data_IF_954870826438
#
_entry.id   IF_954870826438
#
_cell.length_a   1.000
_cell.length_b   1.000
_cell.length_c   1.000
_cell.angle_alpha   90.00
_cell.angle_beta   90.00
_cell.angle_gamma   90.00
#
_symmetry.space_group_name_H-M   'P 1'
#
loop_
_entity.id
_entity.type
_entity.pdbx_description
1 polymer ?
#
# COMPACT_ATOMS: atom_id res chain seq x y z
N UNK A 1 3.90 7.38 0.02
CA UNK A 1 4.83 6.56 0.86
C UNK A 1 3.33 5.34 1.12
N UNK A 2 4.22 4.39 1.88
CA UNK A 2 3.52 3.12 2.75
C UNK A 2 4.84 2.57 3.41
N UNK A 3 3.68 3.36 4.61
CA UNK A 3 4.61 3.75 6.01
C UNK A 3 3.55 2.98 7.57
N UNK A 4 4.51 2.49 8.39
CA UNK A 4 3.79 1.94 9.53
C UNK A 4 4.40 3.28 10.61
N UNK A 5 3.48 3.67 11.28
CA UNK A 5 3.40 4.81 12.82
C UNK A 5 3.01 4.41 13.73
N UNK A 6 3.67 4.37 14.45
CA UNK A 6 3.16 4.20 16.23
C UNK A 6 2.72 5.70 16.96
N UNK A 7 1.71 5.61 17.10
CA UNK A 7 0.82 6.49 17.55
C UNK A 7 0.63 6.75 19.03
N UNK A 8 1.44 7.47 20.06
CA UNK A 8 1.08 6.97 21.59
C UNK A 8 0.45 8.29 21.65
N UNK A 9 0.26 9.70 21.12
CA UNK A 9 -0.44 10.36 21.35
C UNK A 9 0.19 11.51 19.42
N UNK A 10 -0.63 12.66 20.07
CA UNK A 10 -0.17 13.56 19.11
C UNK A 10 0.80 13.99 19.05
N UNK A 11 1.42 14.17 19.79
CA UNK A 11 2.71 14.73 20.12
C UNK A 11 3.69 13.43 20.00
N UNK A 12 3.66 12.20 20.25
CA UNK A 12 4.60 11.25 20.06
C UNK A 12 4.17 10.10 19.17
N UNK A 13 4.48 10.59 17.75
CA UNK A 13 4.71 9.72 16.65
C UNK A 13 5.70 9.40 15.85
N UNK A 14 5.88 8.15 16.29
CA UNK A 14 7.13 7.53 15.34
C UNK A 14 6.99 6.53 14.65
N UNK A 15 7.96 6.90 13.03
CA UNK A 15 7.93 5.84 12.15
C UNK A 15 8.24 4.61 12.31
N UNK A 16 7.63 3.15 12.31
CA UNK A 16 8.18 1.83 12.69
C UNK A 16 8.59 0.85 11.67
N UNK A 17 7.85 1.43 10.43
CA UNK A 17 8.37 0.71 9.06
C UNK A 17 7.70 1.16 7.92
N UNK A 18 8.49 1.59 6.76
CA UNK A 18 8.31 2.26 5.84
C UNK A 18 8.87 0.87 4.26
N UNK A 19 8.29 1.49 3.20
CA UNK A 19 8.65 0.86 1.73
C UNK A 19 10.12 1.30 1.54
N UNK A 20 10.78 0.32 1.33
CA UNK A 20 12.17 0.63 0.78
C UNK A 20 12.44 1.28 -0.63
N UNK A 21 11.30 0.98 -1.16
CA UNK A 21 11.41 1.26 -3.17
C UNK A 21 9.46 1.72 -2.44
N UNK A 22 8.96 0.91 -4.32
CA UNK A 22 7.57 1.46 -4.33
C UNK A 22 6.77 1.31 -3.32
N UNK A 23 5.80 2.47 -3.23
CA UNK A 23 4.61 2.58 -2.33
C UNK A 23 3.95 1.60 -2.83
N UNK A 24 2.62 1.13 -2.39
CA UNK A 24 1.89 0.19 -2.45
C UNK A 24 0.69 0.39 -3.58
N UNK A 25 -0.07 1.87 -3.48
CA UNK A 25 -0.47 2.36 -4.25
C UNK A 25 0.24 2.63 -5.77
N UNK A 26 1.75 3.28 -5.88
CA UNK A 26 2.48 3.30 -6.79
C UNK A 26 2.47 1.48 -7.74
N UNK A 27 2.51 0.81 -6.77
CA UNK A 27 2.58 -0.55 -7.61
C UNK A 27 1.62 -1.02 -7.99
N UNK A 28 0.35 -0.98 -7.79
CA UNK A 28 -0.75 -0.99 -8.20
C UNK A 28 -0.82 0.08 -9.51
N UNK A 29 -0.68 0.90 -9.52
CA UNK A 29 -0.58 1.52 -11.07
C UNK A 29 0.97 1.04 -12.19
N UNK A 30 1.62 1.16 -11.54
CA UNK A 30 2.77 0.02 -12.58
C UNK A 30 2.08 -1.31 -13.04
N UNK A 31 1.47 -1.90 -11.87
CA UNK A 31 1.06 -3.35 -12.26
C UNK A 31 -0.58 -3.20 -13.63
N UNK A 32 -1.39 -2.15 -13.25
CA UNK A 32 -1.90 -1.84 -14.11
C UNK A 32 -1.45 -1.11 -15.44
N UNK A 33 -0.27 -0.41 -15.90
CA UNK A 33 0.42 0.22 -16.78
C UNK A 33 0.91 -1.50 -17.40
N UNK A 34 1.49 -2.56 -16.51
CA UNK A 34 1.80 -3.55 -17.65
C UNK A 34 0.82 -4.42 -17.73
N UNK A 35 -0.37 -4.02 -17.35
CA UNK A 35 -1.55 -4.96 -17.97
C UNK A 35 -2.37 -4.84 -18.86
N UNK A 36 -1.82 -3.48 -19.63
CA UNK A 36 -2.44 -2.01 -20.48
C UNK A 36 -4.02 -1.57 -19.52
N UNK A 37 -3.72 -1.57 -18.71
CA UNK A 37 -5.22 -0.97 -17.86
C UNK A 37 -4.79 0.65 -18.24
N UNK A 38 -5.87 1.60 -18.04
CA UNK A 38 -6.25 2.62 -17.18
C UNK A 38 -5.34 3.41 -15.98
N UNK A 39 -5.21 4.55 -15.84
CA UNK A 39 -4.67 4.95 -14.42
C UNK A 39 -6.25 6.03 -13.78
N UNK A 40 -6.30 6.07 -12.27
CA UNK A 40 -5.68 5.24 -11.41
C UNK A 40 -5.50 3.43 -11.08
N UNK A 41 -4.51 2.87 -11.14
CA UNK A 41 -4.67 1.85 -10.91
C UNK A 41 -5.13 1.13 -10.10
N UNK A 42 -5.05 1.36 -9.22
CA UNK A 42 -5.86 0.50 -7.74
C UNK A 42 -7.22 0.72 -7.67
N UNK A 43 -8.10 1.57 -8.18
CA UNK A 43 -9.80 1.09 -8.04
C UNK A 43 -9.54 0.05 -9.44
N UNK A 44 -8.85 0.08 -10.39
CA UNK A 44 -8.81 -0.89 -11.78
C UNK A 44 -8.49 -2.61 -11.20
N UNK A 45 -7.62 -2.45 -10.58
CA UNK A 45 -7.38 -3.76 -10.37
C UNK A 45 -8.16 -4.49 -9.66
N UNK A 46 -8.27 -3.43 -8.38
CA UNK A 46 -9.01 -3.70 -7.00
C UNK A 46 -10.65 -4.16 -7.87
N UNK A 47 -11.27 -3.70 -8.99
CA UNK A 47 -12.82 -4.08 -9.42
C UNK A 47 -12.27 -5.40 -10.27
N UNK A 48 -11.17 -5.69 -11.21
CA UNK A 48 -10.84 -6.54 -11.96
C UNK A 48 -10.62 -7.93 -10.47
N UNK A 49 -10.02 -7.70 -9.69
CA UNK A 49 -9.83 -9.27 -8.72
C UNK A 49 -10.74 -9.19 -8.41
N UNK A 50 -11.96 -9.08 -8.21
CA UNK A 50 -13.32 -9.91 -7.81
C UNK A 50 -13.61 -10.64 -8.81
N UNK A 51 -13.23 -10.78 -9.37
CA UNK A 51 -13.76 -12.12 -10.91
C UNK A 51 -12.87 -12.56 -11.04
N UNK A 52 -11.36 -12.13 -10.41
CA UNK A 52 -10.01 -13.17 -10.47
C UNK A 52 -10.38 -14.39 -9.30
N UNK A 53 -9.07 -14.93 -9.74
CA UNK A 53 -8.35 -15.93 -8.93
C UNK A 53 -7.40 -15.76 -8.21
N UNK A 54 -7.43 -15.29 -6.97
CA UNK A 54 -6.44 -14.85 -5.89
C UNK A 54 -4.90 -15.67 -5.94
N UNK A 55 -5.43 -17.16 -6.63
CA UNK A 55 -4.30 -18.29 -6.46
C UNK A 55 -3.36 -18.53 -7.81
N UNK A 56 -4.28 -18.25 -9.09
CA UNK A 56 -4.08 -18.16 -10.68
C UNK A 56 -2.26 -18.26 -10.52
N UNK A 57 -1.51 -17.25 -9.95
CA UNK A 57 -0.39 -16.46 -10.01
C UNK A 57 -0.03 -16.71 -9.14
N UNK A 58 1.39 -17.52 -8.63
CA UNK A 58 1.75 -17.39 -7.36
C UNK A 58 3.30 -16.23 -7.83
N UNK A 59 2.85 -15.48 -7.09
CA UNK A 59 3.89 -14.08 -6.32
C UNK A 59 4.22 -14.12 -5.61
N UNK A 60 5.80 -13.37 -5.24
CA UNK A 60 6.21 -13.11 -4.10
C UNK A 60 5.53 -12.74 -2.84
N UNK A 61 5.89 -12.93 -1.71
CA UNK A 61 5.42 -11.85 -0.33
C UNK A 61 6.56 -11.53 0.08
N UNK A 62 7.15 -10.18 -0.65
CA UNK A 62 8.55 -9.49 -0.25
C UNK A 62 8.84 -9.55 0.96
N UNK A 63 9.76 -9.58 1.81
CA UNK A 63 10.12 -9.22 2.94
C UNK A 63 9.35 -9.78 4.39
N UNK A 64 8.55 -10.58 4.08
CA UNK A 64 7.26 -11.73 4.80
C UNK A 64 8.54 -12.32 5.85
N UNK A 65 9.72 -12.97 5.25
CA UNK A 65 10.85 -13.71 6.30
C UNK A 65 11.53 -12.93 7.02
N UNK A 66 11.68 -11.49 6.58
CA UNK A 66 12.26 -10.93 7.24
C UNK A 66 11.73 -10.19 9.04
N UNK A 67 12.33 -10.08 10.07
CA UNK A 67 11.60 -9.26 11.16
C UNK A 67 11.81 -7.86 11.24
N UNK A 68 12.08 -7.03 10.09
CA UNK A 68 11.41 -5.98 9.99
C UNK A 68 9.97 -5.42 9.44
N UNK A 69 9.66 -4.38 10.09
CA UNK A 69 8.54 -3.83 9.62
C UNK A 69 8.60 -2.87 8.24
N UNK A 70 9.18 -2.96 7.82
CA UNK A 70 9.54 -2.24 6.42
C UNK A 70 9.20 -2.81 5.01
N UNK A 71 8.75 -2.35 4.18
CA UNK A 71 7.87 -3.39 3.10
C UNK A 71 8.80 -2.74 1.22
N UNK A 72 8.52 -3.52 0.47
CA UNK A 72 9.02 -3.84 -0.80
C UNK A 72 7.96 -4.06 -1.74
N UNK A 73 7.54 -3.52 -2.98
CA UNK A 73 6.97 -3.72 -3.63
C UNK A 73 7.05 -4.10 -5.18
N UNK A 74 8.51 -3.35 -5.42
CA UNK A 74 8.83 -3.34 -7.12
C UNK A 74 9.36 -4.87 -7.58
N UNK A 75 9.70 -5.48 -6.38
CA UNK A 75 9.58 -7.23 -6.52
C UNK A 75 8.92 -7.89 -7.13
N UNK A 76 7.42 -7.20 -6.46
CA UNK A 76 6.17 -7.82 -7.06
C UNK A 76 5.52 -7.36 -8.23
N UNK A 77 5.84 -6.47 -8.52
CA UNK A 77 5.98 -5.55 -9.73
C UNK A 77 6.83 -6.20 -11.01
N UNK A 78 8.09 -6.50 -10.74
CA UNK A 78 8.62 -7.23 -11.53
C UNK A 78 8.25 -8.42 -11.76
N UNK A 79 7.70 -9.19 -10.77
CA UNK A 79 7.25 -10.43 -11.25
C UNK A 79 5.69 -10.58 -11.90
N UNK A 80 5.05 -9.81 -11.95
CA UNK A 80 4.07 -9.59 -12.61
C UNK A 80 4.59 -9.26 -13.95
N UNK A 81 5.50 -8.49 -14.18
CA UNK A 81 6.35 -8.68 -15.63
C UNK A 81 6.60 -9.50 -16.68
N UNK A 82 7.63 -10.70 -15.58
CA UNK A 82 7.61 -11.19 -15.93
C UNK A 82 6.71 -12.41 -16.44
N UNK A 83 5.59 -12.37 -15.51
CA UNK A 83 4.58 -13.24 -15.84
C UNK A 83 3.96 -12.79 -17.02
N UNK A 84 3.55 -11.47 -17.32
CA UNK A 84 2.84 -11.36 -18.05
C UNK A 84 3.42 -11.12 -19.55
N UNK A 85 4.74 -10.82 -19.31
CA UNK A 85 5.46 -10.76 -20.88
C UNK A 85 7.07 -11.56 -20.97
N UNK A 86 7.20 -12.31 -20.13
CA UNK A 86 7.98 -13.40 -20.08
C UNK A 86 9.32 -12.51 -19.91
N UNK A 87 10.62 -13.39 -19.25
CA UNK A 87 11.76 -12.72 -18.94
C UNK A 87 12.62 -12.31 -20.21
N UNK A 88 12.99 -11.33 -20.20
CA UNK A 88 13.55 -10.97 -21.38
C UNK A 88 15.10 -11.17 -21.59
N UNK A 89 15.07 -12.00 -23.04
CA UNK A 89 16.70 -12.38 -23.33
C UNK A 89 17.53 -11.10 -23.53
N UNK A 90 18.71 -11.33 -22.80
CA UNK A 90 19.33 -10.50 -23.11
C UNK A 90 19.98 -9.84 -24.49
N UNK A 91 19.76 -11.11 -25.43
CA UNK A 91 19.88 -10.23 -26.84
C UNK A 91 18.44 -10.17 -27.54
N UNK A 92 17.07 -10.47 -27.14
CA UNK A 92 15.89 -10.08 -27.50
C UNK A 92 14.74 -9.53 -26.56
N UNK A 93 14.94 -8.12 -26.37
CA UNK A 93 13.87 -7.06 -25.87
C UNK A 93 12.11 -7.34 -25.73
N UNK A 94 12.23 -8.39 -26.95
CA UNK A 94 10.68 -8.75 -27.66
C UNK A 94 9.86 -9.18 -26.44
N UNK A 95 8.52 -9.23 -26.31
CA UNK A 95 7.76 -9.92 -25.39
C UNK A 95 8.03 -10.94 -25.50
N UNK A 96 8.07 -12.47 -24.85
CA UNK A 96 8.44 -13.73 -25.08
C UNK A 96 6.84 -14.84 -24.90
N UNK A 97 5.78 -13.85 -24.60
CA UNK A 97 4.84 -13.93 -24.50
C UNK A 97 3.46 -13.87 -25.21
N UNK A 98 2.49 -14.39 -25.73
CA UNK A 98 1.21 -13.66 -26.22
C UNK A 98 0.87 -12.87 -25.19
N UNK A 99 -0.50 -11.44 -25.54
CA UNK A 99 -0.84 -11.32 -24.50
C UNK A 99 -1.77 -11.40 -23.82
N UNK A 100 -2.04 -11.11 -22.75
CA UNK A 100 -2.43 -11.74 -21.66
C UNK A 100 -4.37 -11.84 -22.17
N UNK A 101 -5.13 -13.01 -22.23
CA UNK A 101 -6.64 -12.58 -22.01
C UNK A 101 -6.89 -12.17 -21.23
N UNK A 102 -8.32 -11.06 -21.18
CA UNK A 102 -9.33 -10.62 -20.14
C UNK A 102 -9.15 -11.37 -18.62
N UNK A 103 -9.86 -12.72 -19.06
CA UNK A 103 -9.51 -13.76 -17.68
C UNK A 103 -8.25 -13.88 -17.05
N UNK A 104 -7.04 -13.84 -17.85
CA UNK A 104 -5.60 -13.69 -17.25
C UNK A 104 -5.07 -12.80 -16.22
N UNK A 105 -5.89 -11.75 -17.03
CA UNK A 105 -5.92 -9.57 -16.49
C UNK A 105 -6.49 -10.34 -15.27
N UNK A 106 -7.40 -10.44 -14.65
CA UNK A 106 -8.24 -10.84 -13.80
C UNK A 106 -7.63 -11.57 -12.85
N UNK A 107 -7.06 -12.74 -13.13
CA UNK A 107 -6.53 -13.59 -12.28
C UNK A 107 -5.25 -12.99 -11.71
N UNK A 108 -4.29 -12.27 -13.04
CA UNK A 108 -3.03 -11.70 -12.11
C UNK A 108 -3.03 -10.25 -11.45
N UNK A 109 -4.62 -9.34 -11.28
CA UNK A 109 -5.38 -8.81 -10.72
C UNK A 109 -5.57 -9.01 -9.30
N UNK A 110 -6.33 -10.48 -9.35
CA UNK A 110 -6.36 -11.25 -8.39
C UNK A 110 -5.47 -11.51 -7.37
N UNK A 111 -4.45 -12.01 -7.83
CA UNK A 111 -3.31 -12.86 -7.45
C UNK A 111 -1.93 -11.41 -6.56
N UNK A 112 -2.20 -10.51 -7.66
CA UNK A 112 -0.93 -9.42 -7.44
C UNK A 112 -1.79 -8.58 -6.09
N UNK A 113 -2.82 -8.66 -5.91
CA UNK A 113 -3.84 -7.96 -4.98
C UNK A 113 -3.59 -8.68 -3.13
N UNK A 114 -3.93 -9.72 -3.49
CA UNK A 114 -3.74 -10.98 -2.64
C UNK A 114 -1.87 -10.70 -2.08
N UNK A 115 -1.44 -10.97 -3.11
CA UNK A 115 -0.20 -10.49 -2.32
C UNK A 115 0.36 -9.25 -1.36
N UNK A 116 -0.15 -8.01 -2.16
CA UNK A 116 -0.22 -6.96 -1.83
C UNK A 116 -0.88 -6.86 -0.15
N UNK A 117 -2.16 -7.63 0.10
CA UNK A 117 -2.92 -7.65 1.12
C UNK A 117 -2.22 -8.57 2.46
N UNK A 118 -1.54 -9.68 1.93
CA UNK A 118 -1.09 -10.45 2.62
C UNK A 118 0.22 -9.69 3.56
N UNK A 119 1.13 -9.21 2.62
CA UNK A 119 2.11 -8.57 2.98
C UNK A 119 1.58 -7.47 4.19
N UNK A 120 0.74 -6.58 3.61
CA UNK A 120 0.09 -5.21 4.88
C UNK A 120 -0.10 -6.11 5.90
N UNK A 121 -1.06 -7.06 5.71
CA UNK A 121 -1.85 -7.63 6.78
C UNK A 121 -0.75 -7.92 7.99
N UNK A 122 -0.05 -9.09 7.48
CA UNK A 122 1.22 -9.72 8.35
C UNK A 122 2.10 -8.88 8.94
N UNK A 123 2.79 -7.80 8.33
CA UNK A 123 3.39 -6.75 8.72
C UNK A 123 2.86 -6.05 9.71
N UNK A 124 1.49 -5.32 9.66
CA UNK A 124 0.40 -5.05 10.90
C UNK A 124 0.31 -5.82 11.40
N UNK A 125 -0.16 -7.37 11.86
CA UNK A 125 -0.07 -7.71 12.97
C UNK A 125 0.96 -8.19 13.87
N UNK A 126 2.54 -8.23 13.03
CA UNK A 126 3.53 -8.47 13.76
C UNK A 126 3.63 -7.01 14.68
N UNK A 127 3.47 -5.56 14.10
CA UNK A 127 3.53 -4.32 14.41
C UNK A 127 2.92 -4.66 15.93
N UNK A 128 1.69 -4.87 15.70
CA UNK A 128 0.26 -5.05 17.18
C UNK A 128 0.92 -5.84 18.19
N UNK A 129 2.09 -7.04 17.83
CA UNK A 129 2.30 -7.64 18.46
C UNK A 129 3.33 -7.32 19.34
N UNK A 130 4.47 -6.29 18.13
CA UNK A 130 5.92 -6.12 18.82
C UNK A 130 5.42 -4.48 19.83
N UNK A 131 4.40 -3.65 19.70
CA UNK A 131 4.02 -2.81 20.52
C UNK A 131 2.79 -2.78 20.99
N UNK A 132 2.22 -3.53 21.09
CA UNK A 132 1.04 -4.47 21.85
C UNK A 132 -0.13 -2.65 21.47
N UNK A 133 -0.20 -2.89 20.11
CA UNK A 133 -1.21 -1.69 19.91
C UNK A 133 -2.65 -2.22 20.05
N UNK A 134 -3.56 -1.62 20.75
CA UNK A 134 -4.61 -1.31 20.64
C UNK A 134 -5.76 -1.29 19.82
N UNK A 135 -5.48 -0.64 18.93
CA UNK A 135 -6.14 -0.71 17.53
C UNK A 135 -5.24 0.10 16.66
N UNK A 136 -5.66 -0.44 15.04
CA UNK A 136 -5.10 0.35 13.89
C UNK A 136 -5.97 1.31 12.84
N UNK A 137 -5.37 2.63 12.62
CA UNK A 137 -5.64 3.23 11.37
C UNK A 137 -5.60 2.75 10.36
N UNK A 138 -6.01 3.06 9.59
CA UNK A 138 -5.37 2.74 7.93
C UNK A 138 -6.36 4.17 7.23
N UNK A 139 -5.20 5.37 6.58
CA UNK A 139 -5.36 5.82 5.87
C UNK A 139 -5.03 5.88 4.47
N UNK A 140 -5.09 6.91 3.34
CA UNK A 140 -4.34 7.40 2.43
C UNK A 140 -5.61 6.69 1.15
N UNK A 141 -4.80 6.61 0.01
CA UNK A 141 -6.18 6.15 -1.33
C UNK A 141 -5.99 4.51 -1.19
N UNK A 142 -4.92 3.56 -0.58
CA UNK A 142 -5.04 2.08 -0.95
C UNK A 142 -5.91 1.46 0.68
N UNK A 143 -6.37 2.86 1.54
CA UNK A 143 -7.74 2.32 2.59
C UNK A 143 -8.83 2.19 2.11
N UNK A 144 -9.21 2.36 0.87
CA UNK A 144 -10.02 2.71 -0.33
C UNK A 144 -10.67 0.89 -0.74
N UNK A 145 -9.56 0.49 -0.68
CA UNK A 145 -9.69 -1.04 -1.34
C UNK A 145 -10.12 -1.86 -0.45
N UNK A 146 -11.16 -2.56 -1.34
CA UNK A 146 -12.21 -3.29 -0.66
C UNK A 146 -11.43 -4.94 -0.10
N UNK A 147 -10.69 -5.27 -0.71
CA UNK A 147 -10.03 -6.33 -0.68
C UNK A 147 -9.17 -6.57 0.74
N UNK A 148 -8.26 -5.18 0.98
CA UNK A 148 -7.60 -4.63 2.27
C UNK A 148 -8.64 -4.47 3.40
N UNK A 149 -9.85 -3.61 2.87
CA UNK A 149 -10.85 -3.55 4.28
C UNK A 149 -11.86 -5.15 4.71
N UNK A 150 -11.57 -6.00 3.52
CA UNK A 150 -12.50 -7.30 4.07
C UNK A 150 -11.36 -8.14 4.69
N UNK A 151 -10.14 -8.37 4.55
CA UNK A 151 -9.16 -8.93 5.19
C UNK A 151 -8.98 -8.42 6.74
N UNK A 152 -8.81 -6.77 6.56
CA UNK A 152 -8.91 -6.50 7.98
C UNK A 152 -10.18 -6.54 9.34
N UNK A 153 -10.92 -6.96 8.73
CA UNK A 153 -12.32 -7.67 9.33
C UNK A 153 -12.00 -8.55 11.15
N UNK A 154 -10.72 -10.02 10.30
CA UNK A 154 -10.45 -10.77 11.26
C UNK A 154 -9.07 -9.92 12.10
N UNK A 155 -9.03 -8.92 12.00
CA UNK A 155 -7.91 -8.36 12.71
C UNK A 155 -8.33 -8.60 14.35
N UNK A 156 -7.58 -8.73 15.39
CA UNK A 156 -7.33 -8.72 17.11
C UNK A 156 -7.57 -7.91 17.24
N UNK A 157 -7.26 -6.69 16.91
CA UNK A 157 -7.88 -5.26 17.40
C UNK A 157 -8.59 -4.55 16.61
N UNK A 158 -9.24 -3.12 17.16
CA UNK A 158 -10.33 -2.75 16.18
C UNK A 158 -9.30 -1.86 15.33
N UNK A 159 -9.84 -2.53 13.81
CA UNK A 159 -9.36 -1.17 12.67
C UNK A 159 -10.34 -0.14 12.37
N UNK A 160 -9.66 0.91 12.71
CA UNK A 160 -10.42 2.01 11.82
C UNK A 160 -9.88 2.45 10.24
N UNK A 161 -11.03 2.38 9.40
CA UNK A 161 -11.08 3.30 7.99
C UNK A 161 -11.46 4.58 7.88
N UNK A 162 -10.93 5.76 7.31
CA UNK A 162 -12.17 6.86 6.61
C UNK A 162 -13.17 6.04 6.12
N UNK A 163 -14.43 6.89 5.93
CA UNK A 163 -15.01 6.99 4.94
C UNK A 163 -14.40 7.40 3.72
N UNK A 164 -15.03 6.48 2.57
CA UNK A 164 -14.62 6.71 1.23
C UNK A 164 -14.17 7.81 0.48
N UNK A 165 -14.97 8.86 1.07
CA UNK A 165 -14.41 10.26 0.56
C UNK A 165 -13.17 10.74 1.50
N UNK A 166 -13.03 10.52 1.82
CA UNK A 166 -11.29 10.93 2.73
C UNK A 166 -10.35 9.95 2.91
N UNK A 167 -10.78 9.15 2.23
CA UNK A 167 -9.54 8.07 2.05
C UNK A 167 -8.48 8.63 1.14
N UNK A 168 -8.61 9.95 0.15
CA UNK A 168 -7.57 10.85 -0.60
C UNK A 168 -7.12 11.61 0.28
N UNK A 169 -5.62 12.90 -0.25
CA UNK A 169 -5.98 14.06 0.15
C UNK A 169 -7.03 14.92 0.16
N UNK A 170 -7.36 15.78 1.54
CA UNK A 170 -8.73 16.82 1.43
C UNK A 170 -8.44 17.22 2.19
N UNK A 171 -8.71 18.79 2.69
CA UNK A 171 -8.67 19.45 3.46
C UNK A 171 -8.86 19.56 4.53
N UNK A 172 -9.88 18.21 5.17
CA UNK A 172 -10.48 18.43 5.98
C UNK A 172 -9.02 17.82 7.05
N UNK A 173 -8.31 16.75 6.67
CA UNK A 173 -7.25 16.05 7.50
C UNK A 173 -6.26 17.15 7.70
N UNK A 174 -6.08 17.85 6.86
CA UNK A 174 -4.94 19.32 7.10
C UNK A 174 -5.84 20.28 8.61
N UNK A 175 -6.92 20.81 8.41
CA UNK A 175 -7.83 21.49 9.42
C UNK A 175 -8.12 20.41 10.58
N UNK A 176 -8.02 19.55 10.90
CA UNK A 176 -7.86 18.89 12.07
C UNK A 176 -6.82 18.90 12.72
N UNK A 177 -5.91 18.71 12.19
CA UNK A 177 -4.19 18.47 12.48
C UNK A 177 -4.09 20.06 12.82
N UNK A 178 -4.76 20.99 11.97
CA UNK A 178 -4.48 22.65 12.44
C UNK A 178 -4.48 22.80 13.59
N UNK A 179 -6.13 22.41 13.91
CA UNK A 179 -7.27 22.71 15.61
C UNK A 179 -5.78 21.56 16.45
N UNK A 180 -5.33 20.75 16.24
CA UNK A 180 -5.16 20.23 17.70
C UNK A 180 -3.65 20.75 17.81
N UNK A 181 -2.89 21.46 16.77
CA UNK A 181 -1.48 22.43 16.90
C UNK A 181 -2.07 23.07 17.63
N UNK A 182 -3.14 24.29 16.97
CA UNK A 182 -3.88 25.37 17.80
C UNK A 182 -3.99 25.62 19.12
N UNK A 183 -4.78 24.29 19.49
CA UNK A 183 -5.18 24.24 21.11
C UNK A 183 -3.40 24.13 21.58
N UNK A 184 -2.38 23.48 21.18
CA UNK A 184 -1.31 22.79 21.96
C UNK A 184 -0.42 24.35 21.66
N UNK A 185 -0.40 25.12 21.02
CA UNK A 185 0.20 26.67 21.02
C UNK A 185 1.68 26.51 20.11
N UNK A 186 1.60 25.20 19.44
CA UNK A 186 2.34 24.77 18.59
C UNK A 186 2.13 25.55 16.81
N UNK A 187 3.32 26.62 16.91
CA UNK A 187 3.28 27.72 15.87
C UNK A 187 4.33 27.31 14.86
N UNK A 188 4.23 27.22 13.67
CA UNK A 188 5.36 28.04 12.68
C UNK A 188 6.05 29.25 12.90
N UNK A 189 7.23 29.35 12.23
CA UNK A 189 7.59 31.01 12.30
C UNK A 189 7.31 31.42 10.66
N UNK A 190 7.25 32.61 10.49
CA UNK A 190 7.14 33.00 8.71
C UNK A 190 7.45 33.23 8.25
N UNK A 191 8.82 31.84 8.63
CA UNK A 191 9.79 31.84 7.37
C UNK A 191 9.62 30.00 7.03
N UNK A 192 8.50 29.70 7.64
CA UNK A 192 8.52 28.49 6.96
C UNK A 192 8.48 27.75 5.58
N UNK A 193 8.96 27.29 4.78
CA UNK A 193 8.89 26.08 3.98
C UNK A 193 8.65 25.53 3.70
N UNK A 194 8.27 24.57 2.49
CA UNK A 194 7.89 23.51 2.22
C UNK A 194 8.85 22.60 1.98
N UNK A 195 8.97 21.48 2.91
CA UNK A 195 10.01 20.39 3.01
C UNK A 195 9.05 18.95 2.31
N UNK A 196 10.26 18.49 1.24
CA UNK A 196 10.06 17.25 0.86
C UNK A 196 10.38 16.06 1.41
N UNK A 197 10.87 15.96 2.54
CA UNK A 197 11.12 14.70 3.77
C UNK A 197 9.82 14.94 4.81
N UNK A 198 9.54 13.34 4.85
CA UNK A 198 8.88 13.53 6.59
C UNK A 198 10.12 13.77 7.73
N UNK A 199 9.61 14.56 8.74
CA UNK A 199 10.81 14.86 9.80
C UNK A 199 10.32 13.42 10.60
N UNK A 200 9.72 12.56 10.55
CA UNK A 200 9.70 11.46 11.50
C UNK A 200 10.58 10.30 10.67
N UNK A 201 11.41 10.22 11.56
CA UNK A 201 13.04 10.18 11.79
C UNK A 201 12.60 8.62 12.81
N UNK A 202 13.15 7.18 12.36
CA UNK A 202 13.15 6.27 13.29
C UNK A 202 14.00 6.66 14.14
#
# INVERSE_FOLDING_TARGET
HTAIYRVGSWSDITMIGSTIDDAVGEAYDKVAAILGLGYPGGPIIDRLAIDGNPRAVKLPRTMLDRETLDFSFSGLKTAVLYHVRGVPLKRDPQPVKPLPTEMEIKDVAASFQSACIDVITKKLRRAIDQFDARSVIIGGGVSANRGLRAAMKSFPVDVHFPPLAYCTDNAAMIAGLAEIQYQAGTFASLDLDAVTYSQFRR
#
